data_IF_496239512653
#
_entry.id   IF_496239512653
#
_cell.length_a   1.000
_cell.length_b   1.000
_cell.length_c   1.000
_cell.angle_alpha   90.00
_cell.angle_beta   90.00
_cell.angle_gamma   90.00
#
_symmetry.space_group_name_H-M   'P 1'
#
loop_
_entity.id
_entity.type
_entity.pdbx_description
1 polymer ?
#
# COMPACT_ATOMS: atom_id res chain seq x y z
N UNK A 1 -71.26 18.26 -8.93
CA UNK A 1 -70.48 18.51 -10.19
C UNK A 1 -68.52 18.63 -9.55
N UNK A 2 -68.06 17.51 -9.97
CA UNK A 2 -66.52 16.90 -9.57
C UNK A 2 -65.77 17.97 -10.79
N UNK A 3 -64.71 19.00 -10.53
CA UNK A 3 -64.18 19.63 -11.69
C UNK A 3 -63.20 18.47 -11.72
N UNK A 4 -63.07 18.70 -12.86
CA UNK A 4 -61.65 18.65 -13.63
C UNK A 4 -61.02 19.43 -13.61
N UNK A 5 -59.06 19.39 -12.62
CA UNK A 5 -58.39 20.31 -13.12
C UNK A 5 -57.59 19.89 -14.13
N UNK A 6 -57.75 20.85 -14.59
CA UNK A 6 -56.72 20.83 -16.10
C UNK A 6 -54.84 20.56 -15.59
N UNK A 7 -54.10 19.25 -15.82
CA UNK A 7 -53.07 19.08 -15.48
C UNK A 7 -52.39 19.74 -17.11
N UNK A 8 -51.49 21.15 -16.54
CA UNK A 8 -50.56 21.34 -17.58
C UNK A 8 -49.78 20.25 -17.90
N UNK A 9 -49.76 20.21 -19.11
CA UNK A 9 -48.42 18.65 -19.57
C UNK A 9 -47.09 20.22 -19.51
N UNK A 10 -46.31 18.94 -19.14
CA UNK A 10 -44.48 19.59 -19.52
C UNK A 10 -44.43 20.24 -20.93
N UNK A 11 -43.88 21.32 -21.03
CA UNK A 11 -43.53 21.80 -22.32
C UNK A 11 -42.12 21.02 -23.28
N UNK A 12 -41.99 20.98 -24.11
CA UNK A 12 -41.06 20.31 -24.65
C UNK A 12 -39.49 21.32 -24.41
N UNK A 13 -39.83 22.81 -24.62
CA UNK A 13 -38.67 23.52 -24.16
C UNK A 13 -38.50 23.59 -22.40
N UNK A 14 -39.07 23.60 -21.61
CA UNK A 14 -38.53 22.99 -20.55
C UNK A 14 -37.78 21.80 -20.24
N UNK A 15 -38.53 20.58 -20.90
CA UNK A 15 -37.45 19.41 -21.19
C UNK A 15 -36.31 19.82 -21.64
N UNK A 16 -36.05 20.36 -22.55
CA UNK A 16 -34.42 20.76 -23.18
C UNK A 16 -33.78 21.31 -22.00
N UNK A 17 -34.36 22.81 -21.29
CA UNK A 17 -33.65 23.81 -20.83
C UNK A 17 -33.10 22.93 -19.41
N UNK A 18 -33.97 21.73 -18.90
CA UNK A 18 -33.22 20.78 -17.85
C UNK A 18 -32.26 19.64 -18.28
N UNK A 19 -32.45 19.79 -19.47
CA UNK A 19 -30.98 18.76 -19.91
C UNK A 19 -30.17 19.25 -20.59
N UNK A 20 -29.92 20.82 -20.92
CA UNK A 20 -28.72 21.68 -20.86
C UNK A 20 -28.44 22.41 -19.24
N UNK A 21 -28.85 22.77 -18.30
CA UNK A 21 -28.38 22.21 -17.21
C UNK A 21 -27.92 21.22 -16.59
N UNK A 22 -28.44 20.36 -16.48
CA UNK A 22 -27.89 18.62 -16.18
C UNK A 22 -26.53 19.15 -17.29
N UNK A 23 -26.56 18.96 -18.11
CA UNK A 23 -25.10 19.08 -19.35
C UNK A 23 -23.67 19.67 -18.81
N UNK A 24 -24.32 20.82 -18.36
CA UNK A 24 -23.48 21.67 -17.84
C UNK A 24 -22.82 21.57 -16.68
N UNK A 25 -23.90 21.20 -15.64
CA UNK A 25 -23.29 20.95 -14.27
C UNK A 25 -22.22 19.43 -14.35
N UNK A 26 -23.04 18.62 -15.24
CA UNK A 26 -22.25 16.92 -15.04
C UNK A 26 -20.43 17.59 -16.35
N UNK A 27 -20.41 18.59 -16.62
CA UNK A 27 -19.04 19.14 -17.08
C UNK A 27 -18.39 19.75 -16.14
N UNK A 28 -18.53 20.32 -15.12
CA UNK A 28 -18.00 21.20 -14.04
C UNK A 28 -18.32 19.95 -12.84
N UNK A 29 -18.70 19.06 -12.67
CA UNK A 29 -18.40 18.08 -11.47
C UNK A 29 -17.55 16.94 -12.05
N UNK A 30 -17.68 16.04 -12.75
CA UNK A 30 -17.12 15.21 -13.02
C UNK A 30 -16.23 14.93 -12.99
N UNK A 31 -15.09 16.16 -13.51
CA UNK A 31 -13.45 16.26 -13.21
C UNK A 31 -13.19 16.69 -11.83
N UNK A 32 -14.27 17.21 -11.27
CA UNK A 32 -13.93 17.35 -9.72
C UNK A 32 -13.66 16.41 -8.75
N UNK A 33 -14.61 15.35 -9.45
CA UNK A 33 -15.03 14.40 -8.79
C UNK A 33 -14.28 13.29 -8.34
N UNK A 34 -13.66 13.27 -9.66
CA UNK A 34 -12.17 12.18 -10.03
C UNK A 34 -11.12 12.52 -8.98
N UNK A 35 -10.86 13.78 -9.00
CA UNK A 35 -9.69 14.57 -7.98
C UNK A 35 -9.68 13.97 -6.77
N UNK A 36 -10.74 14.09 -6.39
CA UNK A 36 -11.01 13.84 -4.59
C UNK A 36 -11.34 12.73 -4.49
N UNK A 37 -11.18 11.86 -5.22
CA UNK A 37 -11.16 10.23 -5.09
C UNK A 37 -10.23 10.03 -5.21
N UNK A 38 -9.27 9.83 -6.07
CA UNK A 38 -7.57 9.81 -5.99
C UNK A 38 -7.10 10.38 -4.48
N UNK A 39 -7.57 11.93 -4.62
CA UNK A 39 -6.98 11.68 -3.41
C UNK A 39 -7.18 11.50 -2.13
N UNK A 40 -8.49 10.85 -1.95
CA UNK A 40 -9.15 10.21 -1.00
C UNK A 40 -8.57 8.93 -0.88
N UNK A 41 -7.99 7.97 -1.81
CA UNK A 41 -7.43 6.83 -1.87
C UNK A 41 -5.98 6.90 -1.00
N UNK A 42 -5.25 8.29 -1.89
CA UNK A 42 -3.57 8.45 -1.18
C UNK A 42 -3.73 8.85 0.43
N UNK A 43 -4.78 9.33 0.78
CA UNK A 43 -5.04 9.93 2.06
C UNK A 43 -5.47 8.48 2.73
N UNK A 44 -5.86 7.07 2.45
CA UNK A 44 -5.89 5.95 3.01
C UNK A 44 -4.60 5.27 2.69
N UNK A 45 -3.93 5.27 1.83
CA UNK A 45 -2.65 4.87 1.86
C UNK A 45 -1.87 5.47 3.18
N UNK A 46 -1.94 6.43 3.62
CA UNK A 46 -1.07 7.44 4.39
C UNK A 46 -1.36 7.28 5.64
N UNK A 47 -2.64 6.59 6.11
CA UNK A 47 -3.11 6.45 7.07
C UNK A 47 -2.22 5.32 7.67
N UNK A 48 -2.69 3.99 6.54
CA UNK A 48 -2.12 2.87 6.81
C UNK A 48 -0.70 2.69 6.88
N UNK A 49 0.25 3.57 6.10
CA UNK A 49 1.32 3.68 5.90
C UNK A 49 2.07 4.01 7.58
N UNK A 50 1.55 5.27 8.44
CA UNK A 50 1.67 5.39 9.37
C UNK A 50 1.15 4.13 10.68
N UNK A 51 0.27 3.07 10.68
CA UNK A 51 0.06 2.59 10.76
C UNK A 51 0.88 1.28 11.28
N UNK A 52 1.19 1.14 9.76
CA UNK A 52 2.46 0.11 9.84
C UNK A 52 3.62 0.09 9.85
N UNK A 53 4.28 2.18 10.12
CA UNK A 53 5.63 1.93 10.82
C UNK A 53 5.22 2.27 12.18
N UNK A 54 4.13 2.34 12.75
CA UNK A 54 4.26 3.28 14.40
C UNK A 54 4.10 1.35 14.47
N UNK A 55 4.06 0.31 14.22
CA UNK A 55 3.62 -0.97 14.34
C UNK A 55 5.38 -1.96 13.97
N UNK A 56 5.50 -1.73 13.23
CA UNK A 56 7.06 -1.82 12.60
C UNK A 56 7.78 -1.39 14.27
N UNK A 57 7.97 -0.03 14.56
CA UNK A 57 8.56 0.16 15.51
C UNK A 57 8.00 -0.51 16.98
N UNK A 58 6.73 -0.72 17.26
CA UNK A 58 6.41 -1.11 18.20
C UNK A 58 6.74 -2.78 18.64
N UNK A 59 6.47 -3.57 17.67
CA UNK A 59 7.78 -4.65 17.10
C UNK A 59 9.11 -5.34 18.07
N UNK A 60 10.01 -3.89 16.79
CA UNK A 60 11.31 -3.93 17.29
C UNK A 60 11.79 -3.25 18.79
N UNK A 61 10.55 -2.84 19.46
CA UNK A 61 10.96 -2.25 20.97
C UNK A 61 10.58 -3.67 22.01
N UNK A 62 9.69 -4.14 21.35
CA UNK A 62 9.14 -5.45 22.15
C UNK A 62 10.13 -6.63 22.20
N UNK A 63 11.26 -6.33 20.78
CA UNK A 63 12.61 -7.25 20.74
C UNK A 63 13.34 -6.87 22.02
N UNK A 64 13.15 -5.46 22.28
CA UNK A 64 14.80 -5.33 22.71
C UNK A 64 14.05 -5.19 24.31
N UNK A 65 12.89 -5.51 24.30
CA UNK A 65 12.32 -5.80 26.11
C UNK A 65 12.29 -7.17 26.34
N UNK A 66 12.04 -8.02 25.37
CA UNK A 66 12.41 -9.66 25.52
C UNK A 66 13.74 -10.47 25.16
N UNK A 67 14.71 -9.66 24.80
CA UNK A 67 16.08 -10.31 24.08
C UNK A 67 16.78 -10.79 24.81
N UNK A 68 16.70 -11.26 26.37
CA UNK A 68 17.21 -11.95 27.11
C UNK A 68 18.46 -11.61 27.17
N UNK A 69 19.96 -13.13 27.40
CA UNK A 69 21.11 -12.46 27.65
C UNK A 69 22.10 -12.04 26.35
N UNK A 70 21.19 -12.50 25.17
CA UNK A 70 21.54 -11.90 23.84
C UNK A 70 21.59 -10.42 23.76
N UNK A 71 21.13 -9.24 24.35
CA UNK A 71 20.90 -8.13 24.24
C UNK A 71 19.38 -7.60 24.62
N UNK A 72 19.30 -6.44 25.43
CA UNK A 72 17.84 -5.42 25.03
C UNK A 72 17.84 -4.89 23.76
N UNK A 73 17.87 -4.99 22.80
CA UNK A 73 18.11 -4.07 21.36
C UNK A 73 17.00 -4.44 20.59
N UNK A 74 17.18 -3.29 20.32
CA UNK A 74 15.72 -3.47 19.12
C UNK A 74 16.06 -3.97 17.54
N UNK A 75 15.13 -5.02 17.65
CA UNK A 75 15.55 -5.89 16.06
C UNK A 75 14.35 -5.68 15.54
N UNK A 76 14.25 -5.37 13.90
CA UNK A 76 13.19 -5.35 13.64
C UNK A 76 12.57 -6.23 12.83
N UNK A 77 11.27 -6.43 12.54
CA UNK A 77 10.81 -8.36 12.43
C UNK A 77 10.70 -8.06 10.77
N UNK A 78 11.40 -9.76 11.06
CA UNK A 78 11.28 -10.46 10.00
C UNK A 78 10.62 -11.25 9.50
N UNK A 79 10.05 -10.95 8.17
CA UNK A 79 8.89 -11.82 7.40
C UNK A 79 9.21 -13.15 7.11
N UNK A 80 8.33 -14.13 7.96
CA UNK A 80 8.70 -15.40 7.73
C UNK A 80 7.31 -16.21 7.32
N UNK A 81 6.00 -15.77 7.36
CA UNK A 81 5.27 -16.56 7.26
C UNK A 81 4.47 -15.95 6.03
N UNK A 82 4.53 -16.68 4.66
CA UNK A 82 4.24 -16.11 3.38
C UNK A 82 2.57 -16.20 2.86
N UNK A 83 1.71 -16.59 4.23
CA UNK A 83 0.43 -16.59 4.11
C UNK A 83 -0.35 -15.19 3.80
N UNK A 84 -1.30 -15.17 2.35
CA UNK A 84 -1.62 -14.30 2.18
C UNK A 84 -1.93 -13.04 3.51
N UNK A 85 -2.37 -12.10 3.72
CA UNK A 85 -3.01 -10.93 4.46
C UNK A 85 -2.13 -11.44 6.16
N UNK A 86 -1.33 -12.42 6.25
CA UNK A 86 -0.85 -12.60 7.35
C UNK A 86 -0.17 -11.04 8.22
N UNK A 87 0.32 -10.47 7.69
CA UNK A 87 1.12 -9.37 8.43
C UNK A 87 0.09 -8.24 8.25
N UNK A 88 -1.12 -7.92 7.77
CA UNK A 88 -1.95 -7.09 7.84
C UNK A 88 -3.06 -7.71 9.16
N UNK A 89 -3.42 -8.81 9.22
CA UNK A 89 -3.81 -9.60 10.51
C UNK A 89 -3.06 -9.41 11.81
N UNK A 90 -1.49 -9.38 11.71
CA UNK A 90 -0.35 -9.46 12.58
C UNK A 90 -0.08 -7.64 13.31
N UNK A 91 0.13 -7.06 12.25
CA UNK A 91 0.11 -5.64 12.63
C UNK A 91 -1.24 -4.85 12.21
N UNK A 92 -1.60 -4.44 11.84
CA UNK A 92 -3.06 -4.07 11.48
C UNK A 92 -4.32 -4.03 12.26
N UNK A 93 -4.26 -5.91 12.60
CA UNK A 93 -5.70 -6.45 13.09
C UNK A 93 -6.68 -5.85 12.23
N UNK A 94 -7.22 -4.78 12.63
CA UNK A 94 -8.68 -4.56 12.01
C UNK A 94 -8.65 -4.10 10.34
N UNK A 95 -8.45 -4.54 9.82
CA UNK A 95 -8.04 -4.31 8.22
C UNK A 95 -9.36 -4.39 7.84
N UNK A 96 -9.79 -4.34 6.38
CA UNK A 96 -10.80 -4.20 5.17
C UNK A 96 -10.20 -5.27 3.77
N UNK A 97 -10.16 -6.67 4.03
CA UNK A 97 -9.67 -7.20 2.90
C UNK A 97 -10.36 -6.51 1.59
N UNK A 98 -11.14 -6.23 1.45
CA UNK A 98 -12.30 -5.42 0.24
C UNK A 98 -11.22 -4.45 -0.32
N UNK A 99 -10.22 -3.93 0.37
CA UNK A 99 -9.54 -2.97 -0.09
C UNK A 99 -8.27 -2.89 -0.08
N UNK A 100 -7.81 -4.08 1.15
CA UNK A 100 -6.04 -4.16 1.44
C UNK A 100 -5.62 -5.67 1.09
N UNK A 101 -4.22 -5.29 0.79
CA UNK A 101 -4.34 -7.50 0.68
C UNK A 101 -2.53 -7.11 1.14
N UNK A 102 -1.76 -8.23 1.83
CA UNK A 102 -0.47 -8.26 2.37
C UNK A 102 0.18 -9.61 1.33
N UNK A 103 1.26 -9.05 1.22
CA UNK A 103 1.98 -10.22 0.64
C UNK A 103 3.50 -10.35 1.09
N UNK A 104 4.17 -11.73 1.09
CA UNK A 104 5.59 -11.86 1.52
C UNK A 104 6.50 -12.80 0.57
N UNK A 105 7.49 -11.96 -0.41
CA UNK A 105 8.95 -13.23 -0.65
C UNK A 105 9.61 -12.63 0.55
N UNK A 106 10.34 -13.99 0.56
CA UNK A 106 11.33 -14.46 1.52
C UNK A 106 12.54 -14.18 0.43
N UNK A 107 13.37 -13.63 1.44
CA UNK A 107 15.04 -13.45 0.28
C UNK A 107 14.68 -12.37 -0.45
N UNK A 108 14.26 -11.11 -0.73
CA UNK A 108 13.51 -10.18 -1.37
C UNK A 108 14.31 -8.91 -1.42
N UNK A 109 14.75 -8.43 -0.41
CA UNK A 109 15.43 -7.35 0.11
C UNK A 109 16.71 -7.54 0.23
N UNK A 110 17.82 -7.32 -0.67
CA UNK A 110 19.73 -7.05 -0.50
C UNK A 110 20.05 -6.60 0.85
N UNK A 111 20.56 -6.92 1.63
CA UNK A 111 20.89 -6.58 3.25
C UNK A 111 22.58 -6.35 2.99
N UNK A 112 22.78 -5.14 2.36
CA UNK A 112 24.53 -5.11 2.07
C UNK A 112 24.95 -5.11 3.21
N UNK A 113 24.73 -4.33 4.23
CA UNK A 113 25.03 -4.26 5.42
C UNK A 113 24.92 -5.35 6.46
N UNK A 114 24.76 -6.48 5.79
CA UNK A 114 24.40 -7.61 6.55
C UNK A 114 26.01 -8.11 7.52
N UNK A 115 25.29 -8.13 9.04
CA UNK A 115 26.56 -8.54 9.84
C UNK A 115 26.88 -9.98 9.45
N UNK A 116 25.88 -11.27 9.87
CA UNK A 116 25.71 -12.43 9.32
C UNK A 116 25.59 -12.99 7.82
N UNK A 117 26.37 -13.82 7.14
CA UNK A 117 25.67 -14.18 6.10
C UNK A 117 24.91 -14.83 5.79
N UNK A 118 24.41 -15.91 6.52
CA UNK A 118 22.75 -15.61 6.53
C UNK A 118 21.59 -14.60 6.34
N UNK A 119 22.08 -13.33 6.76
CA UNK A 119 21.11 -12.25 6.72
C UNK A 119 21.82 -11.01 5.44
N UNK A 120 22.70 -12.02 4.76
CA UNK A 120 22.81 -11.28 2.97
C UNK A 120 21.50 -10.63 2.34
N UNK A 121 20.12 -11.31 2.18
CA UNK A 121 19.03 -10.70 2.39
C UNK A 121 17.98 -11.00 3.41
N UNK A 122 16.68 -10.27 3.16
CA UNK A 122 16.10 -10.19 4.05
C UNK A 122 14.39 -10.24 3.33
N UNK A 123 13.51 -10.86 3.70
CA UNK A 123 12.22 -10.70 3.25
C UNK A 123 11.53 -9.67 2.94
N UNK A 124 11.09 -9.96 2.18
CA UNK A 124 9.79 -8.27 1.65
C UNK A 124 8.57 -8.88 2.19
N UNK A 125 7.67 -7.31 2.72
CA UNK A 125 7.07 -7.62 2.73
C UNK A 125 6.16 -6.70 1.88
N UNK A 126 4.88 -6.49 1.10
CA UNK A 126 4.62 -5.71 0.14
C UNK A 126 2.76 -5.78 0.26
N UNK A 127 2.60 -4.12 0.43
CA UNK A 127 1.24 -4.24 1.05
C UNK A 127 0.05 -3.26 -0.20
N UNK A 128 -0.92 -3.93 -0.54
CA UNK A 128 -1.50 -3.28 -1.39
C UNK A 128 -3.11 -2.65 -1.40
N UNK A 129 -3.18 -1.36 -1.70
CA UNK A 129 -4.04 -1.21 -1.67
C UNK A 129 -5.14 -1.37 -2.98
N UNK A 130 -6.18 -1.94 -3.18
CA UNK A 130 -6.64 -1.94 -3.94
C UNK A 130 -8.20 -1.89 -4.16
N UNK A 131 -8.73 -0.04 -4.23
CA UNK A 131 -9.62 0.59 -4.01
C UNK A 131 -10.78 -0.07 -4.96
N UNK A 132 -10.66 -0.64 -5.55
CA UNK A 132 -11.30 -1.36 -6.54
C UNK A 132 -12.34 -3.15 -6.54
N UNK A 133 -12.05 -3.29 -5.20
CA UNK A 133 -11.87 -4.79 -4.60
C UNK A 133 -10.83 -5.38 -5.19
N UNK A 134 -10.52 -6.62 -4.38
CA UNK A 134 -9.19 -7.49 -4.53
C UNK A 134 -9.06 -8.20 -5.94
N UNK A 135 -7.91 -7.93 -5.84
CA UNK A 135 -7.71 -8.77 -7.77
C UNK A 135 -7.61 -9.63 -8.09
N UNK A 136 -8.17 -10.49 -8.78
CA UNK A 136 -8.12 -11.05 -9.37
C UNK A 136 -6.78 -12.39 -9.32
N UNK A 137 -6.69 -13.50 -9.59
CA UNK A 137 -5.81 -13.99 -8.78
C UNK A 137 -4.76 -14.45 -10.53
N UNK A 138 -3.89 -13.99 -10.20
CA UNK A 138 -2.31 -13.94 -11.20
C UNK A 138 -2.83 -12.69 -12.17
N UNK A 139 -2.96 -11.82 -11.87
CA UNK A 139 -3.13 -10.78 -12.29
C UNK A 139 -2.48 -9.77 -11.27
N UNK A 140 -1.97 -9.86 -10.53
CA UNK A 140 -0.69 -9.37 -10.06
C UNK A 140 0.79 -9.83 -9.78
N UNK A 141 1.53 -8.86 -9.93
CA UNK A 141 3.12 -9.49 -9.88
C UNK A 141 4.07 -8.57 -9.16
N UNK A 142 4.85 -9.27 -8.27
CA UNK A 142 6.02 -8.47 -7.62
C UNK A 142 7.15 -9.33 -8.42
N UNK A 143 8.27 -8.24 -8.79
CA UNK A 143 9.25 -8.42 -9.94
C UNK A 143 8.57 -9.43 -11.48
N UNK A 144 9.53 -10.31 -10.95
CA UNK A 144 8.79 -11.96 -12.01
C UNK A 144 8.12 -12.86 -11.31
N UNK A 145 7.95 -12.37 -9.99
CA UNK A 145 7.04 -13.56 -9.16
C UNK A 145 5.51 -13.08 -8.66
N UNK A 146 4.92 -14.61 -9.04
CA UNK A 146 3.07 -14.06 -9.40
C UNK A 146 2.92 -14.19 -7.90
N UNK A 147 1.94 -13.03 -7.19
CA UNK A 147 1.18 -12.84 -5.91
C UNK A 147 0.18 -13.80 -6.05
N UNK A 148 0.12 -14.48 -4.61
CA UNK A 148 -1.69 -15.25 -4.43
C UNK A 148 -2.30 -14.32 -4.19
N UNK A 149 -3.71 -13.84 -4.87
CA UNK A 149 -4.70 -13.09 -4.31
C UNK A 149 -6.18 -13.81 -4.09
N UNK A 150 -7.19 -12.84 -4.16
CA UNK A 150 -8.27 -13.88 -3.66
C UNK A 150 -9.51 -13.10 -4.01
N UNK A 151 -9.15 -12.53 -5.02
CA UNK A 151 -10.37 -11.51 -5.18
C UNK A 151 -11.28 -12.07 -7.19
N UNK A 152 -11.64 -11.47 -7.57
CA UNK A 152 -12.06 -11.01 -8.97
C UNK A 152 -12.04 -9.82 -9.75
N UNK A 153 -11.74 -8.65 -9.29
CA UNK A 153 -11.24 -7.68 -9.47
C UNK A 153 -10.27 -7.91 -10.88
N UNK A 154 -10.39 -7.20 -12.05
CA UNK A 154 -9.52 -6.51 -12.96
C UNK A 154 -8.91 -5.64 -13.71
N UNK A 155 -9.60 -4.37 -12.47
CA UNK A 155 -9.72 -3.03 -12.22
C UNK A 155 -7.62 -3.04 -12.04
N UNK A 156 -6.93 -2.16 -13.03
CA UNK A 156 -5.97 -1.59 -12.44
C UNK A 156 -5.44 -0.29 -12.22
N UNK A 157 -6.51 0.55 -12.01
CA UNK A 157 -6.71 1.52 -11.42
C UNK A 157 -6.53 2.39 -10.37
N UNK A 158 -5.79 2.96 -9.66
CA UNK A 158 -5.77 3.71 -8.51
C UNK A 158 -5.40 2.72 -7.55
N UNK A 159 -4.59 1.70 -7.81
CA UNK A 159 -3.53 0.83 -7.08
C UNK A 159 -2.48 1.52 -6.10
N UNK A 160 -2.03 1.02 -5.21
CA UNK A 160 -0.86 2.12 -4.31
C UNK A 160 -0.47 0.19 -3.95
N UNK A 161 0.76 0.80 -3.17
CA UNK A 161 2.08 -0.36 -2.93
C UNK A 161 2.74 0.81 -1.83
N UNK A 162 2.37 -0.40 -0.31
CA UNK A 162 3.68 -0.02 0.73
C UNK A 162 4.44 -1.25 0.78
N UNK A 163 5.63 -1.02 0.53
CA UNK A 163 6.84 -2.11 0.62
C UNK A 163 7.57 -1.85 2.06
N UNK A 164 7.65 -3.01 2.39
CA UNK A 164 8.75 -2.75 4.04
C UNK A 164 9.80 -4.27 3.63
N UNK A 165 10.99 -3.80 4.00
CA UNK A 165 12.08 -4.69 4.61
C UNK A 165 12.62 -4.32 5.90
N UNK A 166 13.71 -5.05 6.53
CA UNK A 166 14.56 -4.78 7.86
C UNK A 166 15.49 -5.24 7.06
N UNK A 167 16.44 -3.99 7.44
CA UNK A 167 17.36 -3.75 6.58
C UNK A 167 18.72 -3.78 8.64
N UNK A 168 20.04 -3.88 7.91
CA UNK A 168 21.24 -3.62 8.53
C UNK A 168 22.19 -2.01 8.12
N UNK A 169 21.56 -1.30 9.42
CA UNK A 169 22.25 0.15 9.04
C UNK A 169 24.19 0.10 9.09
N UNK A 170 24.67 1.21 8.70
CA UNK A 170 26.03 0.93 8.59
C UNK A 170 26.96 0.54 9.63
N UNK A 171 26.21 1.66 10.74
CA UNK A 171 26.87 1.74 11.96
C UNK A 171 26.46 0.07 13.04
N UNK A 172 24.91 -0.48 12.49
CA UNK A 172 24.85 -1.62 12.68
C UNK A 172 25.73 -2.70 12.95
N UNK A 173 26.06 -3.11 11.02
CA UNK A 173 26.88 -3.66 10.58
C UNK A 173 28.55 -3.58 11.87
N UNK A 174 29.08 -2.25 12.07
CA UNK A 174 30.22 -1.93 13.11
C UNK A 174 30.10 -2.17 14.20
N UNK A 175 28.78 -2.21 15.28
CA UNK A 175 28.40 -2.75 15.97
C UNK A 175 27.94 -4.39 16.17
N UNK A 176 28.08 -5.17 14.95
CA UNK A 176 27.93 -6.58 15.01
C UNK A 176 26.53 -6.56 14.81
N UNK A 177 25.57 -6.13 14.80
CA UNK A 177 24.45 -6.24 14.81
C UNK A 177 23.75 -6.49 13.54
N UNK A 178 22.45 -7.07 13.21
CA UNK A 178 21.30 -7.05 12.36
C UNK A 178 20.31 -6.55 12.23
N UNK A 179 19.26 -6.44 11.41
CA UNK A 179 18.84 -6.01 11.85
C UNK A 179 17.87 -4.65 12.61
N UNK A 180 18.97 -4.00 12.86
CA UNK A 180 18.26 -2.82 13.42
C UNK A 180 18.04 -1.46 12.76
N UNK A 181 17.85 -1.68 11.62
CA UNK A 181 17.02 -0.82 10.63
C UNK A 181 15.90 -1.08 9.87
N UNK A 182 14.75 -0.31 9.33
CA UNK A 182 13.79 -0.85 8.00
C UNK A 182 13.70 0.40 7.07
N UNK A 183 13.34 -0.13 5.49
CA UNK A 183 13.10 0.26 4.91
C UNK A 183 11.32 0.27 5.16
N UNK A 184 10.67 1.08 4.69
CA UNK A 184 8.90 1.21 4.77
C UNK A 184 8.69 2.78 3.31
N UNK A 185 8.39 1.72 2.13
CA UNK A 185 8.27 3.58 1.27
C UNK A 185 6.43 2.96 0.62
N UNK A 186 6.25 3.92 -0.48
CA UNK A 186 4.85 3.96 -0.25
C UNK A 186 5.05 4.16 -2.46
N UNK A 187 4.10 4.02 -3.25
CA UNK A 187 4.33 4.05 -4.53
C UNK A 187 2.90 3.90 -4.86
N UNK A 188 2.02 4.98 -6.07
CA UNK A 188 1.48 4.61 -6.74
C UNK A 188 1.60 3.90 -7.57
N UNK A 189 0.59 2.74 -8.54
CA UNK A 189 0.83 1.79 -9.50
C UNK A 189 1.24 2.58 -10.28
N UNK A 190 1.49 1.99 -11.74
CA UNK A 190 0.92 2.40 -13.15
C UNK A 190 0.08 2.00 -14.25
N UNK A 191 -0.65 1.28 -13.03
CA UNK A 191 -2.20 1.02 -13.73
C UNK A 191 -1.78 -0.48 -14.39
N UNK A 192 -0.67 -1.38 -13.88
CA UNK A 192 -0.24 -2.62 -14.74
C UNK A 192 -0.28 -3.82 -13.14
N UNK A 193 -0.84 -2.93 -12.01
CA UNK A 193 -0.82 -4.32 -10.74
C UNK A 193 0.48 -4.85 -10.53
N UNK A 194 1.76 -4.71 -11.36
CA UNK A 194 2.72 -5.01 -11.04
C UNK A 194 3.60 -3.55 -10.13
N UNK A 195 4.07 -4.59 -9.25
CA UNK A 195 5.41 -3.88 -8.40
C UNK A 195 6.92 -4.49 -8.38
N UNK A 196 7.86 -3.56 -9.31
CA UNK A 196 9.33 -4.22 -9.66
C UNK A 196 10.16 -3.02 -8.76
N UNK A 197 9.30 -1.99 -8.22
CA UNK A 197 10.44 -1.11 -7.39
C UNK A 197 11.61 -2.06 -6.78
N UNK A 198 12.99 -1.28 -6.76
CA UNK A 198 13.91 -1.74 -6.09
C UNK A 198 14.62 -1.07 -5.26
N UNK A 199 15.47 -1.79 -4.12
CA UNK A 199 15.73 -0.94 -3.25
C UNK A 199 17.42 -1.37 -2.73
N UNK A 200 17.83 -0.33 -1.70
CA UNK A 200 19.17 -0.37 -1.13
C UNK A 200 19.25 -0.03 -0.32
N UNK A 201 20.08 -0.06 1.29
CA UNK A 201 20.25 0.91 2.77
C UNK A 201 20.04 1.51 2.57
N UNK A 202 20.17 2.71 1.61
CA UNK A 202 20.19 3.88 1.33
C UNK A 202 19.15 4.83 0.28
N UNK A 203 18.68 4.25 -0.65
CA UNK A 203 17.88 4.57 -1.53
C UNK A 203 16.67 3.90 -2.45
N UNK A 204 15.90 4.11 -2.39
CA UNK A 204 14.88 3.49 -3.68
C UNK A 204 15.02 4.01 -5.02
N UNK A 205 15.01 2.64 -5.83
CA UNK A 205 15.17 2.95 -6.96
C UNK A 205 14.04 2.45 -7.56
N UNK A 206 13.07 3.31 -8.41
CA UNK A 206 11.95 3.40 -9.28
C UNK A 206 12.40 2.83 -10.54
N UNK A 207 11.37 2.19 -10.61
CA UNK A 207 11.10 1.12 -12.47
C UNK A 207 10.43 1.53 -13.02
N UNK A 208 8.97 1.50 -12.55
CA UNK A 208 7.60 1.29 -13.30
C UNK A 208 6.83 2.23 -12.16
N UNK A 209 6.49 2.24 -11.49
CA UNK A 209 6.15 2.60 -9.93
C UNK A 209 6.20 4.68 -10.24
N UNK A 210 5.61 5.24 -9.38
CA UNK A 210 5.69 6.48 -8.57
C UNK A 210 5.44 6.62 -7.78
N UNK A 211 7.00 6.43 -6.78
CA UNK A 211 6.94 6.91 -5.43
C UNK A 211 6.51 8.00 -5.31
N UNK A 212 5.80 7.98 -4.01
CA UNK A 212 4.93 8.95 -2.51
C UNK A 212 6.42 9.13 -2.03
N UNK A 213 6.89 10.22 -2.05
CA UNK A 213 8.17 10.52 -1.56
C UNK A 213 8.24 11.45 -0.28
N UNK A 214 6.87 11.49 -0.30
CA UNK A 214 6.59 12.18 1.62
C UNK A 214 6.47 11.22 2.31
N UNK A 215 6.27 10.27 1.84
CA UNK A 215 6.39 8.75 2.77
C UNK A 215 6.88 7.74 2.43
N UNK A 216 8.15 8.20 2.81
CA UNK A 216 9.12 7.27 2.69
C UNK A 216 9.57 7.28 4.32
N UNK A 217 10.04 6.07 4.71
CA UNK A 217 11.12 6.14 5.87
C UNK A 217 12.32 4.81 5.52
N UNK A 218 13.52 5.22 5.50
CA UNK A 218 14.63 4.31 5.35
C UNK A 218 15.29 4.72 6.79
N UNK A 219 15.90 3.68 7.58
CA UNK A 219 16.31 3.95 8.99
C UNK A 219 17.94 4.72 8.72
N UNK A 220 18.07 5.78 9.29
CA UNK A 220 19.57 7.15 8.97
C UNK A 220 20.55 5.79 9.16
#
# INVERSE_FOLDING_TARGET
MKSKTSQSGFTLIELIAVMVILGILAAVIVPRIATLTSGAYESNVRSMFGVIKNEVNAQALKAAMTGGASGHRETYPEGTVATMNHYLAEWVEDFESDYWSSFLIDNNYTNGNNKHADHAKTAGILFMYHPHGPMKNGDVTWGDAAVTTAGTSQMLEDIYWIYYAPLTTAAGKTAGRDKDGYLLAAFADNEDAKFSATFTTSAVTKVDETELEDIQWITP
#
